data_IF_694587132785
#
_entry.id   IF_694587132785
#
_cell.length_a   1.000
_cell.length_b   1.000
_cell.length_c   1.000
_cell.angle_alpha   90.00
_cell.angle_beta   90.00
_cell.angle_gamma   90.00
#
_symmetry.space_group_name_H-M   'P 1'
#
loop_
_entity.id
_entity.type
_entity.pdbx_description
1 polymer ?
#
# COMPACT_ATOMS: atom_id res chain seq x y z
N UNK A 1 7.14 -18.71 13.75
CA UNK A 1 7.77 -18.41 15.02
C UNK A 1 8.32 -17.69 15.61
N UNK A 2 8.20 -16.29 16.00
CA UNK A 2 8.82 -15.12 15.88
C UNK A 2 9.90 -15.57 17.59
N UNK A 3 10.84 -15.04 17.30
CA UNK A 3 12.05 -15.37 18.05
C UNK A 3 11.57 -14.54 19.73
N UNK A 4 11.79 -15.56 20.85
CA UNK A 4 11.39 -14.54 22.01
C UNK A 4 12.38 -13.78 22.29
N UNK A 5 12.79 -13.04 22.00
CA UNK A 5 13.63 -11.58 22.25
C UNK A 5 12.73 -10.37 21.70
N UNK A 6 13.36 -8.94 22.47
CA UNK A 6 13.00 -7.75 21.81
C UNK A 6 14.10 -7.81 20.28
N UNK A 7 13.29 -6.79 19.60
CA UNK A 7 13.94 -6.06 18.69
C UNK A 7 15.15 -5.50 18.30
N UNK A 8 15.35 -5.39 19.72
CA UNK A 8 16.81 -4.43 20.00
C UNK A 8 17.74 -5.97 19.78
N UNK A 9 17.36 -7.01 20.60
CA UNK A 9 17.66 -7.95 20.78
C UNK A 9 18.09 -8.93 19.77
N UNK A 10 17.42 -8.75 18.79
CA UNK A 10 17.13 -9.22 17.72
C UNK A 10 18.25 -8.91 16.65
N UNK A 11 18.35 -7.76 16.53
CA UNK A 11 18.96 -6.48 15.96
C UNK A 11 20.58 -7.07 16.19
N UNK A 12 20.86 -6.57 17.33
CA UNK A 12 22.47 -7.11 18.08
C UNK A 12 22.90 -8.54 17.69
N UNK A 13 21.74 -9.83 17.63
CA UNK A 13 22.06 -11.01 17.03
C UNK A 13 22.55 -11.28 15.55
N UNK A 14 21.50 -10.28 15.27
CA UNK A 14 21.60 -10.79 13.20
C UNK A 14 22.81 -10.00 13.03
N UNK A 15 23.35 -8.96 13.49
CA UNK A 15 24.36 -8.24 12.89
C UNK A 15 25.78 -9.11 13.21
N UNK A 16 25.82 -9.89 14.40
CA UNK A 16 26.98 -10.93 14.38
C UNK A 16 26.58 -12.16 13.68
N UNK A 17 25.69 -12.21 12.75
CA UNK A 17 25.32 -12.89 11.81
C UNK A 17 26.60 -12.80 10.32
N UNK A 18 27.22 -13.85 9.52
CA UNK A 18 27.65 -13.55 8.86
C UNK A 18 26.65 -13.41 7.34
N UNK A 19 26.99 -12.01 6.43
CA UNK A 19 26.33 -11.50 5.70
C UNK A 19 25.75 -12.51 4.79
N UNK A 20 26.23 -13.60 4.47
CA UNK A 20 25.60 -15.02 3.51
C UNK A 20 24.28 -15.76 4.15
N UNK A 21 24.42 -15.48 5.55
CA UNK A 21 23.39 -16.12 6.58
C UNK A 21 22.31 -14.91 6.30
N UNK A 22 22.70 -13.77 6.57
CA UNK A 22 21.02 -13.14 6.55
C UNK A 22 20.41 -12.82 4.91
N UNK A 23 21.27 -13.05 3.59
CA UNK A 23 20.90 -12.75 2.64
C UNK A 23 20.34 -14.41 2.39
N UNK A 24 20.73 -15.82 2.40
CA UNK A 24 19.82 -16.55 2.66
C UNK A 24 18.49 -16.53 3.39
N UNK A 25 18.38 -16.12 4.47
CA UNK A 25 17.36 -15.34 4.98
C UNK A 25 16.09 -15.18 4.43
N UNK A 26 16.78 -13.94 4.14
CA UNK A 26 16.13 -12.64 3.32
C UNK A 26 15.35 -13.74 1.98
N UNK A 27 16.03 -14.52 1.25
CA UNK A 27 16.18 -15.03 -0.30
C UNK A 27 14.75 -16.20 0.23
N UNK A 28 14.99 -16.89 1.32
CA UNK A 28 13.68 -18.23 1.73
C UNK A 28 12.34 -16.70 2.17
N UNK A 29 12.49 -16.38 2.84
CA UNK A 29 11.13 -15.41 2.78
C UNK A 29 10.75 -14.66 1.77
N UNK A 30 11.61 -14.08 0.89
CA UNK A 30 10.49 -13.95 -0.65
C UNK A 30 10.39 -14.88 -0.75
N UNK A 31 11.24 -15.92 -1.39
CA UNK A 31 10.43 -16.84 -1.84
C UNK A 31 9.46 -17.27 -1.53
N UNK A 32 8.88 -17.79 -0.07
CA UNK A 32 8.14 -18.18 0.23
C UNK A 32 7.11 -17.26 0.60
N UNK A 33 7.11 -15.66 0.05
CA UNK A 33 5.92 -14.71 0.09
C UNK A 33 5.79 -14.80 -1.17
N UNK A 34 6.76 -15.37 -2.64
CA UNK A 34 6.13 -15.40 -3.50
C UNK A 34 5.17 -16.73 -3.79
N UNK A 35 5.39 -18.00 -3.08
CA UNK A 35 4.76 -19.37 -3.20
C UNK A 35 3.27 -18.97 -2.48
N UNK A 36 3.03 -18.01 -1.80
CA UNK A 36 1.85 -17.80 -0.50
C UNK A 36 1.29 -17.14 -1.68
N UNK A 37 1.49 -15.80 -2.25
CA UNK A 37 0.85 -15.17 -3.30
C UNK A 37 0.90 -15.85 -4.52
N UNK A 38 1.15 -16.74 -4.85
CA UNK A 38 0.86 -17.28 -6.00
C UNK A 38 -0.34 -18.17 -5.98
N UNK A 39 -0.35 -19.11 -4.60
CA UNK A 39 -1.33 -19.77 -3.92
C UNK A 39 -2.36 -18.60 -3.97
N UNK A 40 -2.24 -17.69 -3.36
CA UNK A 40 -3.96 -16.86 -3.05
C UNK A 40 -4.34 -16.53 -4.38
N UNK A 41 -3.36 -16.13 -5.32
CA UNK A 41 -4.13 -15.34 -6.50
C UNK A 41 -4.60 -16.25 -7.54
N UNK A 42 -4.27 -17.75 -7.45
CA UNK A 42 -4.83 -19.33 -8.14
C UNK A 42 -6.09 -19.61 -7.65
N UNK A 43 -6.24 -19.49 -6.23
CA UNK A 43 -7.17 -19.82 -5.35
C UNK A 43 -8.74 -18.73 -5.72
N UNK A 44 -7.99 -17.40 -5.55
CA UNK A 44 -8.75 -16.19 -6.03
C UNK A 44 -9.46 -16.28 -7.26
N UNK A 45 -8.88 -16.86 -8.26
CA UNK A 45 -9.33 -17.05 -9.62
C UNK A 45 -10.65 -18.43 -9.63
N UNK A 46 -10.10 -19.11 -8.68
CA UNK A 46 -11.29 -19.94 -8.75
C UNK A 46 -12.87 -19.81 -7.80
N UNK A 47 -12.32 -18.56 -7.04
CA UNK A 47 -13.56 -18.25 -6.13
C UNK A 47 -13.41 -18.43 -4.86
N UNK A 48 -12.12 -19.21 -4.62
CA UNK A 48 -11.85 -19.85 -3.36
C UNK A 48 -11.25 -19.04 -2.33
N UNK A 49 -11.20 -19.06 -1.10
CA UNK A 49 -10.09 -18.56 0.28
C UNK A 49 -8.83 -19.54 0.11
N UNK A 50 -7.56 -19.14 -0.31
CA UNK A 50 -6.62 -20.05 -0.43
C UNK A 50 -5.80 -20.21 1.55
N UNK A 51 -6.23 -19.37 2.83
CA UNK A 51 -6.78 -20.00 3.72
C UNK A 51 -7.68 -21.00 4.35
N UNK A 52 -8.63 -20.81 3.88
CA UNK A 52 -9.65 -21.98 4.38
C UNK A 52 -10.01 -22.79 3.23
N UNK A 53 -9.74 -22.45 2.12
CA UNK A 53 -9.70 -23.55 1.51
C UNK A 53 -11.10 -23.39 0.73
N UNK A 54 -12.25 -22.87 1.44
CA UNK A 54 -13.37 -22.98 1.08
C UNK A 54 -14.04 -21.55 0.04
N UNK A 55 -14.92 -21.53 -0.76
CA UNK A 55 -15.69 -20.42 -1.51
C UNK A 55 -15.61 -19.15 -1.02
N UNK A 56 -14.90 -17.97 -1.34
CA UNK A 56 -15.18 -16.70 -0.86
C UNK A 56 -16.47 -16.12 -0.56
N UNK A 57 -17.41 -16.76 -0.93
CA UNK A 57 -19.14 -16.73 -0.52
C UNK A 57 -19.12 -17.23 0.57
N UNK A 58 -18.38 -18.28 1.19
CA UNK A 58 -18.69 -18.53 2.54
C UNK A 58 -18.41 -17.55 3.33
N UNK A 59 -19.51 -17.72 4.74
CA UNK A 59 -19.48 -17.32 6.32
C UNK A 59 -19.63 -18.06 7.28
N UNK A 60 -19.21 -18.29 8.59
CA UNK A 60 -19.53 -19.16 9.73
C UNK A 60 -18.09 -18.48 10.76
N UNK A 61 -19.11 -18.17 11.99
CA UNK A 61 -18.87 -17.55 13.22
C UNK A 61 -17.53 -18.64 13.90
N UNK A 62 -17.85 -19.84 13.36
CA UNK A 62 -17.36 -20.59 14.03
C UNK A 62 -15.66 -20.76 13.29
N UNK A 63 -15.36 -20.42 12.25
CA UNK A 63 -13.95 -20.98 11.73
C UNK A 63 -13.92 -19.24 10.99
N UNK A 64 -13.64 -18.02 11.78
CA UNK A 64 -12.98 -16.98 10.90
C UNK A 64 -11.81 -17.16 10.20
N UNK A 65 -12.24 -15.98 8.99
CA UNK A 65 -11.29 -16.22 7.81
C UNK A 65 -11.22 -14.58 7.09
N UNK A 66 -9.89 -14.15 7.33
CA UNK A 66 -9.53 -13.06 6.02
C UNK A 66 -10.70 -13.03 4.98
N UNK A 67 -11.26 -13.82 4.12
CA UNK A 67 -12.08 -13.75 3.22
C UNK A 67 -13.28 -12.76 3.41
N UNK A 68 -13.27 -13.03 4.92
CA UNK A 68 -14.96 -12.32 5.36
C UNK A 68 -14.62 -10.83 5.26
N UNK A 69 -13.44 -10.29 5.02
CA UNK A 69 -13.03 -8.87 4.30
C UNK A 69 -13.99 -8.43 3.10
N UNK A 70 -14.23 -9.81 2.00
CA UNK A 70 -14.34 -9.35 0.65
C UNK A 70 -16.49 -9.91 0.91
N UNK A 71 -16.60 -8.93 2.16
CA UNK A 71 -17.88 -9.08 2.69
C UNK A 71 -19.27 -10.45 1.87
N UNK A 72 -18.85 -11.53 2.38
CA UNK A 72 -20.18 -13.21 2.05
C UNK A 72 -21.62 -12.84 2.69
N UNK A 73 -22.40 -12.90 2.31
CA UNK A 73 -23.63 -12.82 2.52
C UNK A 73 -23.79 -13.77 4.36
N UNK A 74 -24.16 -12.62 5.36
CA UNK A 74 -23.84 -13.20 7.02
C UNK A 74 -23.46 -12.27 7.50
N UNK A 75 -21.86 -11.88 6.65
CA UNK A 75 -21.06 -10.91 7.55
C UNK A 75 -21.39 -9.50 7.68
N UNK A 76 -21.47 -9.61 9.31
CA UNK A 76 -21.68 -7.96 9.89
C UNK A 76 -21.04 -7.65 10.98
N UNK A 77 -20.97 -6.27 10.91
CA UNK A 77 -20.01 -5.76 12.05
C UNK A 77 -19.95 -6.16 13.33
N UNK A 78 -20.60 -7.27 14.16
CA UNK A 78 -20.32 -7.67 15.33
C UNK A 78 -19.51 -8.33 14.81
N UNK A 79 -19.40 -9.36 13.72
CA UNK A 79 -18.67 -10.90 13.91
C UNK A 79 -16.92 -10.10 13.39
N UNK A 80 -16.54 -9.20 12.85
CA UNK A 80 -15.61 -8.03 12.79
C UNK A 80 -14.15 -8.30 13.79
N UNK A 81 -14.82 -8.53 15.40
CA UNK A 81 -13.81 -8.89 16.22
C UNK A 81 -13.49 -10.29 16.43
N UNK A 82 -14.14 -11.19 15.95
CA UNK A 82 -13.66 -12.15 15.55
C UNK A 82 -12.61 -12.57 14.41
N UNK A 83 -12.30 -11.49 13.79
CA UNK A 83 -11.21 -11.53 12.42
C UNK A 83 -9.86 -10.51 13.32
N UNK A 84 -10.28 -10.07 13.82
CA UNK A 84 -9.00 -9.29 14.38
C UNK A 84 -8.41 -9.78 15.60
N UNK A 85 -9.16 -10.35 16.27
CA UNK A 85 -8.87 -11.38 17.61
C UNK A 85 -7.93 -12.65 16.93
N UNK A 86 -7.98 -12.97 15.68
CA UNK A 86 -7.44 -14.62 15.47
C UNK A 86 -6.21 -13.92 14.11
N UNK A 87 -6.18 -12.43 13.91
CA UNK A 87 -5.13 -12.38 12.64
C UNK A 87 -4.67 -10.87 12.86
N UNK A 88 -3.43 -11.28 13.33
CA UNK A 88 -2.74 -9.96 13.53
C UNK A 88 -2.96 -8.86 12.36
N UNK A 89 -2.37 -7.70 12.34
CA UNK A 89 -2.16 -6.11 11.58
C UNK A 89 -1.86 -6.45 10.40
N UNK A 90 -0.80 -6.95 10.40
CA UNK A 90 -0.34 -7.49 9.14
C UNK A 90 -0.73 -8.13 8.38
N UNK A 91 -1.45 -9.83 9.18
CA UNK A 91 -2.23 -10.05 8.25
C UNK A 91 -3.07 -9.66 7.29
N UNK A 92 -4.09 -9.25 8.26
CA UNK A 92 -5.13 -8.01 7.90
C UNK A 92 -4.76 -7.15 6.50
N UNK A 93 -3.60 -6.44 6.78
CA UNK A 93 -3.43 -5.03 6.22
C UNK A 93 -2.65 -5.96 4.82
N UNK A 94 -1.93 -7.60 4.59
CA UNK A 94 -1.18 -7.82 3.57
C UNK A 94 -2.37 -8.98 2.78
N UNK A 95 -3.56 -8.88 3.59
CA UNK A 95 -4.70 -9.69 2.64
C UNK A 95 -5.32 -8.86 2.06
N UNK A 96 -5.82 -7.21 2.68
CA UNK A 96 -6.39 -6.40 1.94
C UNK A 96 -5.62 -5.88 0.94
N UNK A 97 -4.36 -5.82 0.74
CA UNK A 97 -2.99 -5.39 -0.61
C UNK A 97 -3.32 -6.24 -1.49
N UNK A 98 -3.18 -7.46 -1.06
CA UNK A 98 -3.03 -8.43 -2.27
C UNK A 98 -4.36 -8.13 -2.72
N UNK A 99 -5.60 -8.40 -2.35
CA UNK A 99 -6.81 -8.66 -2.95
C UNK A 99 -6.89 -6.80 -3.73
N UNK A 100 -6.56 -5.92 -3.25
CA UNK A 100 -6.42 -4.82 -4.19
C UNK A 100 -5.13 -4.66 -5.34
N UNK A 101 -4.38 -5.56 -5.37
CA UNK A 101 -3.49 -5.86 -6.35
C UNK A 101 -3.99 -6.79 -7.38
N UNK A 102 -5.06 -7.62 -7.31
CA UNK A 102 -5.41 -8.35 -8.20
C UNK A 102 -5.47 -7.93 -9.98
N UNK A 103 -6.49 -6.22 -9.41
CA UNK A 103 -6.17 -6.08 -10.85
C UNK A 103 -5.01 -5.34 -11.59
N UNK A 104 -4.24 -5.36 -10.12
CA UNK A 104 -3.01 -4.37 -11.24
C UNK A 104 -2.60 -4.13 -9.67
N UNK A 105 -1.28 -3.97 -10.08
CA UNK A 105 0.00 -3.36 -8.95
C UNK A 105 -0.35 -2.04 -8.66
N UNK A 106 -0.15 -1.69 -7.63
CA UNK A 106 -0.24 -0.11 -6.52
C UNK A 106 -1.23 0.57 -7.31
N UNK A 107 -2.24 0.38 -8.28
CA UNK A 107 -3.02 1.20 -8.30
C UNK A 107 -4.67 1.36 -7.74
N UNK A 108 -4.72 0.37 -6.92
CA UNK A 108 -5.95 0.13 -5.83
C UNK A 108 -5.07 0.65 -4.33
N UNK A 109 -4.15 1.04 -4.30
CA UNK A 109 -3.48 1.31 -2.92
C UNK A 109 -3.05 2.56 -2.53
N UNK A 110 -2.79 3.24 -2.20
CA UNK A 110 -3.07 4.31 -1.44
C UNK A 110 -2.24 4.64 0.14
N UNK A 111 -1.19 4.37 -0.08
CA UNK A 111 -0.20 4.94 0.87
C UNK A 111 0.86 6.19 0.82
N UNK A 112 0.28 6.98 0.04
CA UNK A 112 1.38 8.02 -0.32
C UNK A 112 1.17 9.12 0.85
N UNK A 113 2.65 9.05 1.71
CA UNK A 113 2.79 9.71 3.15
C UNK A 113 1.83 11.52 2.95
N UNK A 114 2.52 11.88 1.57
CA UNK A 114 1.90 13.45 1.54
C UNK A 114 0.58 13.74 1.67
N UNK A 115 -0.44 12.74 1.21
CA UNK A 115 -2.04 12.52 0.58
C UNK A 115 -2.51 11.87 2.21
N UNK A 116 -1.68 11.72 3.27
CA UNK A 116 -1.83 11.02 4.46
C UNK A 116 -1.72 12.01 5.69
N UNK A 117 -2.51 12.98 5.93
CA UNK A 117 -2.26 14.01 6.85
C UNK A 117 -1.64 13.53 8.23
N UNK A 118 -0.62 13.68 8.79
CA UNK A 118 0.01 13.84 10.47
C UNK A 118 1.00 12.88 10.38
N UNK A 119 1.80 12.68 11.44
CA UNK A 119 2.92 11.90 11.33
C UNK A 119 1.84 10.52 12.10
N UNK A 120 1.45 9.78 11.32
CA UNK A 120 1.31 8.43 11.26
C UNK A 120 1.59 7.19 11.15
N UNK A 121 1.89 6.04 11.99
CA UNK A 121 2.58 5.00 11.78
C UNK A 121 2.20 4.31 10.72
N UNK A 122 0.82 4.12 11.08
CA UNK A 122 -0.16 3.23 9.56
C UNK A 122 -0.84 4.32 9.11
N UNK A 123 -1.06 4.42 7.94
CA UNK A 123 -1.93 5.10 7.37
C UNK A 123 -2.07 4.12 5.89
N UNK A 124 -2.97 3.75 5.30
CA UNK A 124 -3.42 3.60 4.05
C UNK A 124 -5.10 2.75 3.97
N UNK A 125 -5.51 3.29 2.27
CA UNK A 125 -6.54 2.99 1.81
C UNK A 125 -6.41 2.20 0.55
N UNK A 126 -7.21 1.08 0.40
CA UNK A 126 -7.26 0.21 -0.78
C UNK A 126 -8.52 -0.17 -1.20
N UNK A 127 -8.94 -0.40 -2.39
CA UNK A 127 -9.58 -0.88 -2.90
C UNK A 127 -10.21 -2.17 -4.09
N UNK A 128 -11.14 -2.64 -3.87
CA UNK A 128 -11.18 -3.98 -4.46
C UNK A 128 -12.88 -3.42 -4.97
N UNK A 129 -13.52 -3.67 -6.13
CA UNK A 129 -14.21 -3.39 -6.92
C UNK A 129 -15.21 -2.49 -5.90
N UNK A 130 -16.63 -3.23 -5.19
CA UNK A 130 -17.44 -2.16 -5.03
C UNK A 130 -16.59 -1.60 -2.74
N UNK A 131 -15.69 -2.47 -2.60
CA UNK A 131 -15.02 -2.55 -1.34
C UNK A 131 -14.25 -1.51 -1.28
N UNK A 132 -13.88 -0.55 0.00
CA UNK A 132 -12.83 0.26 0.06
C UNK A 132 -12.34 -0.29 1.60
N UNK A 133 -11.01 -0.45 2.12
CA UNK A 133 -10.57 -0.39 3.16
C UNK A 133 -9.75 0.22 3.53
N UNK A 134 -9.86 0.97 4.71
CA UNK A 134 -8.53 2.25 5.33
C UNK A 134 -8.14 1.64 6.69
N UNK A 135 -6.68 2.15 7.09
CA UNK A 135 -6.34 1.62 8.09
C UNK A 135 -5.64 2.59 8.84
N UNK A 136 -5.71 2.88 9.83
CA UNK A 136 -4.76 3.90 10.73
C UNK A 136 -4.57 4.00 11.72
N UNK A 137 -3.25 4.38 12.13
CA UNK A 137 -2.84 4.38 13.57
C UNK A 137 -1.94 5.60 13.68
N UNK A 138 -2.20 6.74 14.34
CA UNK A 138 -1.52 7.71 15.04
C UNK A 138 -0.01 7.21 16.32
N UNK A 139 0.08 7.91 16.57
CA UNK A 139 1.36 8.30 17.58
C UNK A 139 0.66 7.69 18.91
N UNK A 140 -0.23 8.84 19.46
CA UNK A 140 -0.95 8.54 20.54
C UNK A 140 -2.03 6.88 20.25
N UNK A 141 -2.56 6.37 18.90
CA UNK A 141 -2.56 5.31 19.22
C UNK A 141 -2.14 4.22 19.75
N UNK A 142 -0.82 4.14 18.97
CA UNK A 142 -0.03 3.25 18.82
C UNK A 142 0.59 3.31 20.48
N UNK A 143 1.00 4.59 21.52
CA UNK A 143 0.84 4.26 23.03
C UNK A 143 -0.25 4.44 23.31
N UNK A 144 -1.00 3.82 23.66
CA UNK A 144 -2.30 3.79 24.17
C UNK A 144 -2.70 5.04 24.74
N UNK A 145 -3.88 5.77 24.80
CA UNK A 145 -4.63 6.46 25.45
C UNK A 145 -4.84 6.43 26.73
N UNK A 146 -3.42 7.03 27.13
CA UNK A 146 -3.48 6.61 29.09
C UNK A 146 -4.51 6.80 29.80
N UNK A 147 -5.32 8.03 29.25
CA UNK A 147 -6.17 8.38 30.18
C UNK A 147 -7.44 8.60 30.13
N UNK A 148 -7.56 7.38 29.16
CA UNK A 148 -9.08 7.09 28.64
C UNK A 148 -9.30 5.93 29.14
N UNK A 149 -10.45 5.52 29.24
CA UNK A 149 -11.05 4.12 29.52
C UNK A 149 -11.06 3.19 28.56
N UNK A 150 -11.14 3.83 27.32
CA UNK A 150 -11.30 3.35 25.82
C UNK A 150 -10.26 3.11 25.13
N UNK A 151 -9.46 2.13 24.72
CA UNK A 151 -8.38 2.74 23.56
C UNK A 151 -7.03 2.78 24.45
N UNK A 152 -6.86 2.63 26.09
CA UNK A 152 -5.85 2.91 26.54
C UNK A 152 -4.43 1.51 26.31
N UNK A 153 -4.50 1.22 25.30
CA UNK A 153 -3.44 -0.02 24.90
C UNK A 153 -3.17 0.47 23.30
N UNK A 154 -2.10 0.07 22.62
CA UNK A 154 -1.92 0.23 21.33
C UNK A 154 -2.55 -0.64 20.34
N UNK A 155 -3.35 0.70 19.75
CA UNK A 155 -4.00 -0.01 19.26
C UNK A 155 -3.79 0.61 17.31
N UNK A 156 -4.96 0.37 16.50
CA UNK A 156 -5.33 0.90 15.56
C UNK A 156 -6.73 0.82 15.03
N UNK A 157 -7.30 1.76 13.81
CA UNK A 157 -8.30 1.75 13.28
C UNK A 157 -8.47 1.67 11.96
N UNK A 158 -9.95 0.64 12.13
CA UNK A 158 -9.94 0.47 10.52
C UNK A 158 -11.32 0.89 10.22
N UNK A 159 -11.97 1.17 8.80
CA UNK A 159 -12.81 2.07 8.26
C UNK A 159 -13.05 0.88 7.08
N UNK A 160 -14.35 0.01 6.60
CA UNK A 160 -14.76 -0.33 5.58
C UNK A 160 -15.90 0.34 4.49
N UNK A 161 -15.51 0.72 3.76
CA UNK A 161 -17.03 1.48 2.92
C UNK A 161 -17.14 0.24 1.86
N UNK A 162 -18.82 0.18 1.44
CA UNK A 162 -19.40 -0.75 0.35
C UNK A 162 -19.88 0.42 -0.53
N UNK A 163 -19.16 0.78 -1.90
CA UNK A 163 -20.67 1.60 -2.79
C UNK A 163 -20.33 3.03 -2.08
N UNK A 164 -18.80 3.39 -1.91
CA UNK A 164 -18.93 5.16 -0.84
C UNK A 164 -19.56 4.62 0.66
N UNK A 165 -20.59 4.17 0.76
CA UNK A 165 -20.85 3.64 2.43
C UNK A 165 -20.60 3.59 3.56
N UNK A 166 -20.29 3.78 4.41
CA UNK A 166 -19.98 3.42 5.69
C UNK A 166 -20.16 2.30 6.03
N UNK A 167 -19.52 0.87 6.32
CA UNK A 167 -19.61 -0.42 6.77
C UNK A 167 -19.14 -0.47 8.34
N UNK A 168 -18.11 -0.16 8.47
CA UNK A 168 -17.92 0.07 9.84
C UNK A 168 -16.82 1.20 10.10
N UNK A 169 -16.89 2.03 10.11
CA UNK A 169 -15.87 3.85 10.81
C UNK A 169 -14.95 3.40 11.71
N UNK A 170 -13.85 4.45 11.44
CA UNK A 170 -12.54 4.63 12.38
C UNK A 170 -13.13 4.22 13.77
N UNK A 171 -13.83 4.88 14.26
CA UNK A 171 -14.24 5.00 15.61
C UNK A 171 -15.22 3.82 16.10
N UNK A 172 -15.64 3.27 15.36
CA UNK A 172 -16.70 1.67 15.37
C UNK A 172 -15.37 0.78 16.60
N UNK A 173 -14.05 0.51 16.57
CA UNK A 173 -13.23 -0.47 16.97
C UNK A 173 -12.22 0.43 17.25
N UNK A 174 -11.43 0.00 18.68
CA UNK A 174 -9.86 0.12 18.84
C UNK A 174 -9.12 -1.14 19.09
N UNK A 175 -8.81 -1.60 17.86
CA UNK A 175 -8.36 -2.54 17.24
C UNK A 175 -7.18 -2.83 17.98
N UNK A 176 -6.71 -3.91 18.87
CA UNK A 176 -5.13 -3.81 19.74
C UNK A 176 -4.54 -4.45 18.40
N UNK A 177 -3.37 -4.49 18.57
CA UNK A 177 -1.96 -4.90 18.01
C UNK A 177 -1.55 -6.10 18.83
N UNK A 178 -1.50 -7.13 17.99
CA UNK A 178 -1.11 -8.49 18.53
C UNK A 178 0.44 -8.36 19.26
N UNK A 179 1.24 -9.10 19.98
CA UNK A 179 1.89 -8.86 20.34
C UNK A 179 3.54 -8.81 19.37
N UNK A 180 3.29 -9.87 17.93
CA UNK A 180 3.63 -10.21 16.80
C UNK A 180 4.05 -8.68 16.44
N UNK A 181 2.44 -7.90 16.26
CA UNK A 181 2.40 -6.76 14.97
C UNK A 181 3.45 -5.55 16.16
N UNK A 182 3.54 -5.46 17.57
CA UNK A 182 3.95 -4.26 18.40
C UNK A 182 5.55 -4.96 17.28
N UNK A 183 6.41 -5.96 18.06
CA UNK A 183 7.26 -6.73 17.55
C UNK A 183 7.75 -5.90 16.17
N UNK A 184 7.53 -5.98 15.12
CA UNK A 184 7.45 -5.79 13.77
C UNK A 184 7.45 -4.37 13.60
N UNK A 185 6.52 -3.71 14.20
CA UNK A 185 6.00 -2.33 14.12
C UNK A 185 7.34 -1.59 14.39
N UNK A 186 7.98 -1.75 15.90
CA UNK A 186 8.80 -1.62 16.52
C UNK A 186 10.25 -2.03 16.12
N UNK A 187 10.63 -3.13 15.33
CA UNK A 187 11.55 -3.30 14.57
C UNK A 187 11.65 -2.25 13.16
N UNK A 188 10.66 -2.29 12.07
CA UNK A 188 11.09 -1.78 11.03
C UNK A 188 10.62 -0.38 11.46
N UNK A 189 10.51 0.61 12.75
CA UNK A 189 10.58 1.63 13.26
C UNK A 189 11.89 2.41 14.05
N UNK A 190 12.22 1.78 14.44
CA UNK A 190 13.59 1.78 15.33
C UNK A 190 14.59 1.44 14.36
N UNK A 191 14.91 0.27 13.97
CA UNK A 191 15.91 -0.55 12.99
C UNK A 191 15.58 0.09 11.57
N UNK A 192 15.01 1.04 11.13
CA UNK A 192 14.85 1.19 9.60
C UNK A 192 15.97 1.06 9.12
N UNK A 193 17.07 1.21 9.09
CA UNK A 193 18.61 1.16 8.31
C UNK A 193 19.09 -0.22 8.35
N UNK A 194 18.34 -1.22 9.21
CA UNK A 194 19.01 -2.68 8.90
C UNK A 194 17.46 -3.60 8.45
N UNK A 195 15.92 -3.17 9.21
CA UNK A 195 14.74 -3.81 8.82
C UNK A 195 13.95 -2.95 8.18
N UNK A 196 13.73 -3.84 7.21
CA UNK A 196 13.02 -2.91 5.71
C UNK A 196 11.61 -4.11 5.39
N UNK A 197 10.07 -3.23 5.93
CA UNK A 197 9.47 -4.46 6.00
C UNK A 197 8.52 -4.05 4.39
N UNK A 198 8.31 -5.23 3.51
CA UNK A 198 7.83 -4.71 2.38
C UNK A 198 6.76 -5.83 2.25
N UNK A 199 5.63 -5.70 1.07
CA UNK A 199 3.93 -5.79 1.51
C UNK A 199 4.28 -7.25 0.10
N UNK A 200 5.74 -7.23 -0.67
CA UNK A 200 5.46 -8.06 -1.77
C UNK A 200 4.71 -7.52 -3.24
N UNK A 201 3.65 -8.49 -3.78
CA UNK A 201 2.93 -8.07 -4.53
C UNK A 201 1.91 -7.15 -3.89
N UNK A 202 1.34 -6.54 -2.82
CA UNK A 202 0.90 -5.62 -1.97
C UNK A 202 1.09 -4.83 -1.22
N UNK A 203 2.70 -4.26 -2.36
CA UNK A 203 2.77 -2.68 -1.60
C UNK A 203 2.33 -1.57 -2.66
N UNK A 204 2.40 -0.12 -2.15
CA UNK A 204 1.77 0.73 -2.42
C UNK A 204 2.52 1.75 -3.27
N UNK A 205 2.37 3.08 -3.25
CA UNK A 205 2.44 3.80 -4.39
C UNK A 205 3.69 4.55 -4.28
N UNK A 206 3.74 4.27 -2.36
CA UNK A 206 4.90 5.08 -1.53
C UNK A 206 6.07 4.56 -1.87
N UNK A 207 6.09 3.20 -1.90
CA UNK A 207 7.65 2.48 -2.57
C UNK A 207 8.46 2.81 -3.89
N UNK A 208 7.43 3.41 -4.67
CA UNK A 208 7.84 3.84 -6.13
C UNK A 208 8.34 5.80 -6.10
N UNK A 209 7.13 6.11 -5.17
CA UNK A 209 6.80 7.80 -5.02
C UNK A 209 7.51 8.29 -3.85
N UNK A 210 8.29 7.99 -3.26
CA UNK A 210 8.39 8.19 -1.85
C UNK A 210 10.19 8.75 -2.29
N UNK A 211 10.76 8.33 -3.32
CA UNK A 211 12.19 8.71 -3.85
C UNK A 211 12.75 9.07 -5.00
N UNK A 212 13.51 9.50 -5.67
CA UNK A 212 14.23 10.19 -6.69
C UNK A 212 14.02 8.62 -7.86
N UNK A 213 15.12 7.72 -7.03
CA UNK A 213 15.20 6.74 -8.30
C UNK A 213 13.74 5.99 -8.43
N UNK A 214 12.88 6.05 -7.53
CA UNK A 214 11.83 5.68 -7.80
C UNK A 214 10.35 6.21 -8.91
N UNK A 215 10.88 7.61 -9.20
CA UNK A 215 10.01 8.36 -9.73
C UNK A 215 10.79 8.25 -11.35
N UNK A 216 11.93 8.14 -10.97
CA UNK A 216 12.80 7.73 -12.43
C UNK A 216 12.08 6.82 -12.87
N UNK A 217 12.20 5.49 -12.14
CA UNK A 217 11.34 4.36 -12.07
C UNK A 217 10.14 3.94 -13.28
N UNK A 218 9.26 4.75 -12.53
CA UNK A 218 8.19 5.27 -12.95
C UNK A 218 8.00 5.67 -14.42
N UNK A 219 8.86 6.86 -14.64
CA UNK A 219 8.68 7.60 -16.09
C UNK A 219 9.29 6.65 -16.85
N UNK A 220 10.61 6.34 -16.54
CA UNK A 220 11.16 5.27 -17.81
C UNK A 220 10.35 3.82 -18.17
N UNK A 221 9.64 3.33 -17.11
CA UNK A 221 9.34 2.08 -17.30
C UNK A 221 7.64 1.93 -17.44
N UNK A 222 6.87 2.85 -17.22
CA UNK A 222 5.41 2.61 -17.56
C UNK A 222 5.15 2.80 -19.22
N UNK A 223 3.89 2.29 -19.07
CA UNK A 223 3.18 2.39 -20.58
C UNK A 223 1.75 3.11 -20.69
N UNK A 224 1.37 3.68 -21.65
CA UNK A 224 0.51 4.43 -21.67
C UNK A 224 -1.07 3.46 -21.44
N UNK A 225 -1.55 3.54 -20.78
CA UNK A 225 -3.37 3.10 -20.72
C UNK A 225 -4.16 3.68 -21.37
N UNK A 226 -5.64 3.21 -22.25
CA UNK A 226 -6.69 4.02 -22.26
C UNK A 226 -7.27 4.61 -21.87
N UNK A 227 -7.69 4.06 -21.00
CA UNK A 227 -8.50 4.19 -19.51
C UNK A 227 -7.60 4.66 -18.57
N UNK A 228 -7.98 6.00 -18.10
CA UNK A 228 -7.15 7.04 -17.38
C UNK A 228 -7.45 5.86 -15.74
N UNK A 229 -8.74 5.26 -15.39
CA UNK A 229 -9.54 4.90 -14.24
C UNK A 229 -8.67 3.39 -14.11
N UNK A 230 -7.82 2.88 -15.13
CA UNK A 230 -6.96 1.99 -14.84
C UNK A 230 -5.68 1.88 -14.45
N UNK A 231 -5.00 3.07 -14.43
CA UNK A 231 -3.83 4.22 -14.71
C UNK A 231 -3.15 3.72 -13.48
N UNK A 232 -2.07 3.45 -12.31
CA UNK A 232 -1.57 3.75 -11.58
C UNK A 232 -1.42 5.24 -11.11
N UNK A 233 -0.68 5.62 -12.46
CA UNK A 233 0.12 6.67 -11.99
C UNK A 233 -0.43 7.88 -13.72
N UNK A 234 -0.56 9.49 -13.11
CA UNK A 234 -0.45 9.93 -13.91
C UNK A 234 0.75 11.24 -14.62
N UNK A 235 1.09 11.21 -15.42
CA UNK A 235 2.55 11.70 -15.70
C UNK A 235 2.11 13.01 -16.83
N UNK A 236 2.74 14.34 -16.10
CA UNK A 236 2.48 15.44 -16.32
C UNK A 236 4.01 16.08 -17.06
N UNK A 237 4.05 16.06 -18.00
CA UNK A 237 5.42 16.53 -18.58
C UNK A 237 5.50 18.09 -19.14
N UNK A 238 6.12 18.97 -18.37
CA UNK A 238 6.61 20.43 -18.77
C UNK A 238 7.85 20.34 -19.31
N UNK A 239 8.18 21.08 -20.14
CA UNK A 239 9.24 21.58 -21.36
C UNK A 239 9.74 22.90 -21.06
N UNK A 240 10.69 23.51 -21.11
CA UNK A 240 11.09 24.46 -20.72
C UNK A 240 12.09 25.25 -21.69
N UNK A 241 12.67 25.42 -22.89
CA UNK A 241 13.22 26.52 -23.58
C UNK A 241 14.35 27.29 -22.82
N UNK A 242 15.41 27.53 -23.27
CA UNK A 242 15.98 28.97 -22.70
C UNK A 242 15.88 30.12 -23.42
N UNK A 243 15.52 31.32 -23.05
CA UNK A 243 15.18 32.53 -23.42
C UNK A 243 15.20 32.76 -24.92
N UNK A 244 14.16 32.79 -26.10
CA UNK A 244 14.60 33.43 -27.46
C UNK A 244 14.50 31.66 -28.20
N UNK A 245 14.39 30.63 -27.72
CA UNK A 245 14.67 29.21 -28.26
C UNK A 245 12.99 28.72 -28.08
N UNK A 246 12.76 27.96 -29.27
CA UNK A 246 11.22 27.20 -29.58
C UNK A 246 11.46 26.06 -29.72
N UNK A 247 10.57 25.28 -29.30
CA UNK A 247 10.31 23.79 -29.64
C UNK A 247 9.32 23.79 -31.04
N UNK A 248 9.87 22.92 -31.85
CA UNK A 248 8.95 22.75 -33.55
C UNK A 248 7.88 21.97 -32.96
N UNK A 249 6.84 22.48 -33.08
CA UNK A 249 5.40 21.37 -32.94
C UNK A 249 5.49 19.83 -33.87
N UNK A 250 6.52 19.97 -34.97
CA UNK A 250 6.81 19.06 -35.52
C UNK A 250 7.45 17.97 -34.71
N UNK A 251 8.58 18.32 -33.73
CA UNK A 251 9.50 17.92 -32.81
C UNK A 251 8.16 16.92 -31.89
N UNK A 252 7.58 17.96 -31.51
CA UNK A 252 6.06 17.16 -30.53
C UNK A 252 5.48 16.01 -30.89
N UNK A 253 4.96 16.09 -32.70
CA UNK A 253 4.14 15.58 -33.26
C UNK A 253 4.78 13.64 -33.57
N UNK A 254 6.22 14.43 -33.96
CA UNK A 254 7.08 12.40 -34.23
C UNK A 254 7.43 12.26 -32.88
N UNK A 255 7.63 12.83 -31.42
CA UNK A 255 7.61 12.38 -30.24
C UNK A 255 6.75 11.67 -29.78
N UNK A 256 4.93 12.22 -30.42
CA UNK A 256 3.62 11.46 -29.73
C UNK A 256 3.57 10.30 -30.55
N UNK A 257 4.23 10.34 -31.84
CA UNK A 257 3.91 9.09 -32.80
C UNK A 257 5.21 7.95 -32.67
N UNK A 258 6.51 8.34 -31.78
CA UNK A 258 6.97 7.49 -31.33
C UNK A 258 6.56 6.88 -29.99
N UNK A 259 5.77 7.61 -28.81
CA UNK A 259 5.89 6.75 -27.81
C UNK A 259 4.64 5.55 -28.19
N UNK A 260 3.65 6.25 -29.57
CA UNK A 260 2.71 5.03 -29.97
C UNK A 260 3.12 3.98 -30.43
N UNK A 261 4.07 4.33 -31.13
CA UNK A 261 4.63 3.09 -31.86
C UNK A 261 5.58 2.45 -31.10
N UNK A 262 6.31 2.38 -30.25
CA UNK A 262 7.16 1.61 -29.07
C UNK A 262 6.32 1.24 -27.61
N UNK A 263 5.05 1.73 -27.57
CA UNK A 263 4.17 1.57 -26.12
C UNK A 263 4.79 2.43 -25.17
N UNK A 264 5.66 3.48 -25.23
CA UNK A 264 6.20 4.14 -24.34
C UNK A 264 5.21 5.41 -24.19
N UNK A 265 5.29 5.86 -22.94
CA UNK A 265 5.17 6.55 -22.42
C UNK A 265 5.50 8.22 -23.28
N UNK A 266 4.87 9.10 -23.40
CA UNK A 266 5.56 10.48 -24.02
C UNK A 266 6.56 11.24 -22.96
N UNK A 267 6.36 11.19 -22.18
CA UNK A 267 7.42 11.55 -20.91
C UNK A 267 8.46 10.56 -20.60
N UNK A 268 8.63 9.48 -20.71
CA UNK A 268 10.12 8.91 -21.65
C UNK A 268 10.79 9.49 -22.55
N UNK A 269 9.99 8.97 -23.80
CA UNK A 269 10.38 9.36 -24.99
C UNK A 269 10.97 10.84 -25.36
N UNK A 270 10.43 11.84 -24.35
CA UNK A 270 10.56 13.78 -24.72
C UNK A 270 11.76 13.56 -23.85
N UNK A 271 11.72 12.90 -22.86
CA UNK A 271 13.41 12.78 -21.87
C UNK A 271 14.44 12.28 -22.23
N UNK A 272 14.15 11.29 -23.09
CA UNK A 272 15.17 10.43 -24.33
C UNK A 272 15.77 11.65 -24.87
N UNK A 273 14.92 12.35 -25.62
CA UNK A 273 15.31 13.27 -27.28
C UNK A 273 15.90 14.32 -26.72
N UNK A 274 15.72 14.74 -25.66
CA UNK A 274 15.45 16.18 -25.82
C UNK A 274 16.98 16.48 -24.25
N UNK A 275 17.78 15.04 -24.06
CA UNK A 275 18.44 14.82 -22.85
C UNK A 275 19.96 15.57 -23.21
N UNK A 276 20.66 16.06 -24.44
CA UNK A 276 21.63 16.13 -25.14
C UNK A 276 20.87 18.08 -25.27
N UNK A 277 20.04 18.20 -25.63
CA UNK A 277 19.03 19.97 -25.32
C UNK A 277 19.69 20.80 -24.36
N UNK A 278 19.13 22.24 -24.61
CA UNK A 278 19.21 22.92 -23.40
C UNK A 278 18.05 23.24 -23.00
N UNK A 279 17.18 22.83 -23.29
CA UNK A 279 15.58 22.08 -22.50
C UNK A 279 15.66 22.21 -21.02
N UNK A 280 15.17 22.52 -20.03
CA UNK A 280 14.72 22.22 -18.86
C UNK A 280 13.38 21.09 -18.60
N UNK A 281 13.40 19.75 -18.53
CA UNK A 281 12.25 18.99 -18.62
C UNK A 281 11.83 18.97 -17.63
N UNK A 282 10.62 18.90 -16.74
CA UNK A 282 10.45 18.76 -15.63
C UNK A 282 8.98 17.54 -15.72
N UNK A 283 9.06 16.13 -15.35
CA UNK A 283 7.67 15.47 -14.94
C UNK A 283 7.28 15.22 -13.92
N UNK A 284 6.14 15.83 -13.79
CA UNK A 284 5.54 15.34 -12.06
C UNK A 284 4.43 14.06 -12.68
N UNK A 285 4.86 13.31 -11.39
CA UNK A 285 3.66 11.78 -11.28
C UNK A 285 3.26 11.92 -9.94
N UNK A 286 1.90 12.11 -9.96
CA UNK A 286 0.55 11.89 -9.40
C UNK A 286 -0.08 10.80 -9.58
N UNK A 287 -1.18 10.53 -8.47
CA UNK A 287 -1.78 9.11 -8.61
C UNK A 287 -2.89 8.98 -10.08
N UNK A 288 -2.68 8.07 -10.66
CA UNK A 288 -4.04 7.87 -11.70
C UNK A 288 -5.27 7.92 -11.33
N UNK A 289 -6.08 8.01 -11.73
CA UNK A 289 -7.59 8.64 -11.29
C UNK A 289 -8.30 7.54 -11.11
N UNK A 290 -8.11 6.09 -11.37
CA UNK A 290 -8.59 5.22 -10.46
C UNK A 290 -7.86 4.73 -8.93
N UNK A 291 -6.84 5.43 -8.61
CA UNK A 291 -6.48 5.01 -7.28
C UNK A 291 -7.34 5.71 -6.09
N UNK A 292 -7.45 5.30 -5.13
CA UNK A 292 -8.16 5.31 -3.97
C UNK A 292 -7.83 6.05 -3.22
N UNK A 293 -8.63 7.68 -3.11
CA UNK A 293 -8.39 8.71 -2.10
C UNK A 293 -7.76 7.97 -0.56
N UNK A 294 -7.45 8.84 -0.28
CA UNK A 294 -6.65 8.63 1.28
C UNK A 294 -8.12 8.89 2.29
N UNK A 295 -8.69 7.87 3.00
CA UNK A 295 -9.54 8.28 3.94
C UNK A 295 -8.97 9.16 5.31
N UNK A 296 -9.60 10.03 5.43
CA UNK A 296 -9.23 10.45 6.55
C UNK A 296 -9.56 10.50 7.84
N UNK A 297 -9.42 9.68 9.13
CA UNK A 297 -10.51 9.74 10.48
C UNK A 297 -9.90 11.54 10.80
N UNK A 298 -11.66 11.61 10.72
CA UNK A 298 -11.94 13.29 11.55
C UNK A 298 -11.46 13.16 12.77
N UNK A 299 -11.13 13.61 13.52
CA UNK A 299 -10.48 13.73 15.09
C UNK A 299 -11.30 14.84 15.27
N UNK A 300 -11.81 14.67 16.97
CA UNK A 300 -13.20 15.81 17.42
C UNK A 300 -12.51 17.31 17.38
N UNK A 301 -13.57 17.81 17.61
CA UNK A 301 -13.89 19.25 18.33
C UNK A 301 -12.44 20.21 17.29
N UNK A 302 -13.01 20.85 15.99
CA UNK A 302 -12.39 22.22 15.67
C UNK A 302 -12.71 23.01 17.33
N UNK A 303 -11.37 23.29 17.92
CA UNK A 303 -11.26 24.39 19.20
C UNK A 303 -11.74 25.69 17.88
N UNK A 304 -12.98 26.34 18.23
CA UNK A 304 -13.29 27.62 17.94
C UNK A 304 -12.49 28.47 18.62
N UNK A 305 -11.41 28.79 18.34
CA UNK A 305 -10.93 30.60 18.36
C UNK A 305 -12.05 31.38 18.52
#
# INVERSE_FOLDING_TARGET
>A
MRPNVTPDKFVEWSKQQPEEFLREGNEIEHLQAERDYEKFANFFKEARCSLCMKSLKTFSAKSPCLHWLLRPKGFKKKHFPLLYEEFTYFRMSAYVRWVASLDGPMKNINDIQAEHPGNKLIDFTAKYQHITWSFSCGSSDFEGHKNSNYGNFPHYHMQIKLNGSPFINYGDFHIPFHKDDLFDIELFTKHKDFAIHSYGHGTGMQDLMGSASGLEFIVDHSSPIDNPEDAAYSLSTMIMTKEGETISGDFIADAMEKAKETGKTFASVIRERLKDDNASIATIVSPGDGVPEAQQRTGGRKKKG
#
